data_IF_888587218361
#
_entry.id   IF_888587218361
#
_cell.length_a   1.000
_cell.length_b   1.000
_cell.length_c   1.000
_cell.angle_alpha   90.00
_cell.angle_beta   90.00
_cell.angle_gamma   90.00
#
_symmetry.space_group_name_H-M   'P 1'
#
loop_
_entity.id
_entity.type
_entity.pdbx_description
1 polymer ?
#
# COMPACT_ATOMS: atom_id res chain seq x y z
N UNK A 1 2.16 -0.95 1.68
CA UNK A 1 1.09 -0.58 1.32
C UNK A 1 1.14 0.07 -0.25
N UNK A 2 1.00 -0.42 -1.57
CA UNK A 2 0.49 0.30 -2.96
C UNK A 2 -0.44 1.06 -3.22
N UNK A 3 -0.57 2.07 -3.28
CA UNK A 3 -1.75 3.07 -3.87
C UNK A 3 -1.71 3.53 -5.43
N UNK A 4 -2.63 3.48 -6.04
CA UNK A 4 -2.53 4.17 -7.55
C UNK A 4 -3.33 5.16 -7.12
N UNK A 5 -3.07 6.23 -7.89
CA UNK A 5 -3.90 7.73 -7.76
C UNK A 5 -4.33 7.94 -9.19
N UNK A 6 -5.67 8.07 -9.70
CA UNK A 6 -6.07 7.98 -11.02
C UNK A 6 -7.36 9.74 -10.49
N UNK A 7 -6.23 10.51 -11.16
CA UNK A 7 -6.67 12.08 -10.57
C UNK A 7 -6.38 12.70 -12.01
N UNK A 8 -7.08 13.78 -12.89
CA UNK A 8 -6.97 14.28 -14.09
C UNK A 8 -6.44 15.80 -13.48
N UNK A 9 -6.56 16.53 -12.27
CA UNK A 9 -6.03 17.67 -12.22
C UNK A 9 -4.31 16.89 -11.41
N UNK A 10 -3.17 17.07 -12.30
CA UNK A 10 -2.27 16.89 -12.01
C UNK A 10 -1.07 17.41 -10.69
N UNK A 11 -1.70 18.74 -10.18
CA UNK A 11 -1.05 19.45 -9.09
C UNK A 11 -1.65 18.72 -7.81
N UNK A 12 -3.45 18.54 -8.12
CA UNK A 12 -3.82 17.45 -6.62
C UNK A 12 -3.04 16.08 -7.02
N UNK A 13 -3.27 15.54 -7.88
CA UNK A 13 -2.53 14.41 -7.92
C UNK A 13 -1.37 13.78 -7.31
N UNK A 14 -0.03 15.09 -8.14
CA UNK A 14 1.63 15.46 -7.54
C UNK A 14 0.96 15.39 -5.85
N UNK A 15 0.02 16.12 -5.75
CA UNK A 15 0.51 16.50 -4.24
C UNK A 15 0.02 15.67 -3.09
N UNK A 16 -0.65 15.02 -3.72
CA UNK A 16 -1.47 13.67 -3.07
C UNK A 16 -0.07 12.25 -3.22
N UNK A 17 0.82 12.13 -4.48
CA UNK A 17 1.13 11.14 -4.13
C UNK A 17 2.67 11.52 -3.48
N UNK A 18 2.89 13.02 -3.46
CA UNK A 18 4.27 13.49 -2.27
C UNK A 18 3.74 12.94 -1.22
N UNK A 19 2.73 13.43 -0.61
CA UNK A 19 1.87 13.37 1.22
C UNK A 19 2.13 11.72 1.33
N UNK A 20 1.65 10.69 0.67
CA UNK A 20 1.30 9.82 0.76
C UNK A 20 2.71 8.99 0.57
N UNK A 21 3.51 9.10 -0.04
CA UNK A 21 4.99 8.41 -0.01
C UNK A 21 6.07 8.90 0.79
N UNK A 22 5.53 10.40 1.51
CA UNK A 22 5.96 10.65 3.08
C UNK A 22 5.33 9.72 4.58
N UNK A 23 4.18 9.31 4.09
CA UNK A 23 3.63 8.28 4.67
C UNK A 23 3.80 7.20 4.74
N UNK A 24 4.95 6.66 3.80
CA UNK A 24 6.21 5.43 3.47
C UNK A 24 4.89 4.34 2.56
N UNK A 25 4.12 4.88 1.91
CA UNK A 25 2.99 4.31 0.64
C UNK A 25 4.14 4.11 -0.59
N UNK A 26 4.01 3.09 -1.32
CA UNK A 26 4.57 3.19 -2.96
C UNK A 26 3.29 4.29 -3.61
N UNK A 27 3.46 4.58 -4.37
CA UNK A 27 2.02 5.72 -5.08
C UNK A 27 2.92 5.77 -6.20
N UNK A 28 1.50 5.09 -7.85
CA UNK A 28 1.69 5.40 -8.70
C UNK A 28 0.57 6.41 -9.21
N UNK A 29 0.85 7.11 -10.19
CA UNK A 29 -0.42 7.73 -10.36
C UNK A 29 -0.58 7.94 -12.06
N UNK A 30 -1.94 7.93 -12.30
CA UNK A 30 -2.73 7.87 -13.38
C UNK A 30 -2.96 9.37 -13.92
N UNK A 31 -2.86 10.23 -14.45
CA UNK A 31 -4.12 11.77 -15.63
C UNK A 31 -4.93 11.14 -15.50
N UNK A 32 -5.85 10.15 -16.18
CA UNK A 32 -6.36 9.67 -16.79
C UNK A 32 -7.12 8.43 -16.45
N UNK A 33 -8.74 7.93 -17.01
CA UNK A 33 -8.95 6.74 -16.29
C UNK A 33 -8.56 5.73 -17.29
N UNK A 34 -7.96 5.52 -18.21
CA UNK A 34 -7.60 4.88 -19.36
C UNK A 34 -5.95 4.43 -18.73
N UNK A 35 -4.98 5.62 -18.59
CA UNK A 35 -4.00 5.15 -17.80
C UNK A 35 -4.35 4.49 -16.50
N UNK A 36 -5.23 4.96 -15.77
CA UNK A 36 -5.72 4.19 -14.47
C UNK A 36 -5.87 2.97 -14.41
N UNK A 37 -7.02 2.74 -15.80
CA UNK A 37 -7.42 1.35 -16.46
C UNK A 37 -5.61 0.29 -16.55
N UNK A 38 -5.01 0.69 -17.27
CA UNK A 38 -3.52 0.18 -18.08
C UNK A 38 -3.08 -0.40 -16.64
N UNK A 39 -3.02 0.17 -15.85
CA UNK A 39 -1.80 0.39 -14.80
C UNK A 39 -2.70 -0.76 -13.38
N UNK A 40 -4.10 -0.56 -13.34
CA UNK A 40 -4.79 -1.69 -12.66
C UNK A 40 -4.64 -2.88 -13.18
N UNK A 41 -4.91 -3.36 -14.31
CA UNK A 41 -4.65 -4.35 -15.19
C UNK A 41 -3.24 -5.49 -14.94
N UNK A 42 -2.58 -4.05 -14.90
CA UNK A 42 -0.48 -5.21 -15.45
C UNK A 42 -0.35 -5.24 -13.41
N UNK A 43 -0.78 -4.13 -12.59
CA UNK A 43 0.21 -4.30 -11.52
C UNK A 43 -1.17 -4.12 -10.60
N UNK A 44 -0.29 -4.67 -9.14
CA UNK A 44 -1.21 -5.23 -8.00
C UNK A 44 -1.39 -4.15 -7.04
N UNK A 45 -2.72 -3.38 -6.59
CA UNK A 45 -2.74 -2.26 -5.73
C UNK A 45 -3.27 -2.71 -4.45
N UNK A 46 -2.66 -2.34 -3.91
CA UNK A 46 -3.67 -2.32 -2.28
C UNK A 46 -5.31 -1.44 -2.02
N UNK A 47 -4.85 -0.42 -2.77
CA UNK A 47 -5.99 0.63 -2.60
C UNK A 47 -5.80 1.66 -4.09
N UNK A 48 -6.65 1.75 -4.80
CA UNK A 48 -6.98 3.09 -5.43
C UNK A 48 -7.59 3.99 -5.05
N UNK A 49 -7.60 5.14 -5.26
CA UNK A 49 -8.03 6.19 -4.96
C UNK A 49 -8.25 7.07 -6.57
N UNK A 50 -9.19 7.54 -6.87
CA UNK A 50 -10.41 7.38 -7.72
C UNK A 50 -10.96 8.53 -7.94
N UNK A 51 -10.49 9.24 -8.49
CA UNK A 51 -11.31 10.53 -9.06
C UNK A 51 -12.95 10.13 -9.71
N UNK A 52 -14.17 10.58 -9.28
CA UNK A 52 -14.87 10.34 -9.79
C UNK A 52 -15.21 10.77 -11.58
N UNK A 53 -15.26 12.48 -11.43
CA UNK A 53 -15.33 13.06 -12.51
C UNK A 53 -13.93 13.09 -13.56
N UNK A 54 -13.35 12.06 -14.28
CA UNK A 54 -12.43 12.15 -15.16
C UNK A 54 -13.06 11.94 -16.63
N UNK A 55 -12.00 12.53 -17.38
CA UNK A 55 -12.63 12.79 -18.46
C UNK A 55 -12.43 11.69 -19.32
N UNK A 56 -12.84 11.16 -20.80
CA UNK A 56 -13.23 9.64 -21.12
C UNK A 56 -13.68 8.75 -20.30
N UNK A 57 -13.08 7.88 -19.52
CA UNK A 57 -13.13 7.03 -19.02
C UNK A 57 -13.49 7.35 -17.62
N UNK A 58 -14.62 7.31 -17.76
CA UNK A 58 -15.31 7.74 -16.07
C UNK A 58 -14.84 7.24 -15.07
N UNK A 59 -14.47 7.87 -13.78
CA UNK A 59 -14.63 6.73 -12.51
C UNK A 59 -15.16 6.02 -11.79
N UNK A 60 -16.28 6.14 -12.36
CA UNK A 60 -17.51 5.10 -11.85
C UNK A 60 -17.71 3.91 -12.73
N UNK A 61 -17.06 4.04 -13.76
CA UNK A 61 -16.60 2.89 -15.04
C UNK A 61 -15.70 1.90 -14.76
N UNK A 62 -14.28 2.92 -14.11
CA UNK A 62 -13.00 2.06 -13.70
C UNK A 62 -13.40 1.41 -12.88
N UNK A 63 -14.21 1.86 -11.73
CA UNK A 63 -14.39 1.58 -9.85
C UNK A 63 -15.35 0.27 -10.59
N UNK A 64 -15.88 -0.10 -11.31
CA UNK A 64 -16.69 -1.10 -11.87
C UNK A 64 -16.14 -2.28 -12.19
N UNK A 65 -15.12 -1.83 -13.16
CA UNK A 65 -14.14 -2.95 -13.73
C UNK A 65 -12.92 -3.52 -12.68
N UNK A 66 -12.76 -2.16 -12.17
CA UNK A 66 -12.04 -2.94 -10.47
C UNK A 66 -12.51 -3.62 -9.50
N UNK A 67 -13.49 -3.57 -9.47
CA UNK A 67 -14.57 -4.91 -8.77
C UNK A 67 -15.15 -5.44 -8.99
N UNK A 68 -15.20 -6.00 -10.26
CA UNK A 68 -15.73 -6.76 -11.11
C UNK A 68 -14.25 -8.03 -11.18
N UNK A 69 -13.39 -7.25 -10.98
CA UNK A 69 -12.22 -8.09 -11.30
C UNK A 69 -12.01 -9.18 -10.30
N UNK A 70 -11.38 -10.52 -10.09
CA UNK A 70 -11.11 -11.38 -9.24
C UNK A 70 -9.83 -10.64 -8.31
N UNK A 71 -10.09 -9.52 -7.73
CA UNK A 71 -8.92 -9.16 -7.26
C UNK A 71 -8.91 -8.13 -4.98
N UNK A 72 -7.87 -8.13 -4.85
CA UNK A 72 -7.83 -7.73 -3.43
C UNK A 72 -8.26 -6.28 -3.31
N UNK A 73 -8.18 -5.50 -4.88
CA UNK A 73 -8.00 -4.08 -4.25
C UNK A 73 -9.24 -3.29 -3.81
N UNK A 74 -8.78 -2.31 -3.57
CA UNK A 74 -10.26 -1.63 -2.68
C UNK A 74 -9.93 -0.06 -3.15
N UNK A 75 -11.33 0.87 -3.44
CA UNK A 75 -11.52 1.46 -3.76
C UNK A 75 -12.06 2.54 -3.17
N UNK A 76 -11.27 3.44 -3.07
CA UNK A 76 -11.79 5.54 -2.56
C UNK A 76 -11.76 5.84 -3.52
N UNK A 77 -13.31 6.23 -3.74
CA UNK A 77 -13.82 7.16 -4.63
C UNK A 77 -13.60 9.09 -3.96
N UNK A 78 -13.14 9.48 -4.87
CA UNK A 78 -12.92 11.25 -4.86
C UNK A 78 -13.86 11.68 -5.89
N UNK A 79 -14.67 12.27 -5.03
CA UNK A 79 -16.43 12.82 -5.36
C UNK A 79 -16.26 14.67 -4.96
N UNK A 80 -16.96 15.66 -5.89
CA UNK A 80 -17.18 17.00 -5.86
C UNK A 80 -18.33 17.35 -4.75
N UNK A 81 -19.59 16.26 -5.24
CA UNK A 81 -20.30 16.17 -4.17
C UNK A 81 -20.05 15.43 -3.22
N UNK A 82 -20.73 16.51 -1.59
CA UNK A 82 -20.85 15.53 -0.53
C UNK A 82 -22.69 15.07 -0.10
N UNK A 83 -23.17 15.40 -1.03
CA UNK A 83 -24.79 14.97 -0.78
C UNK A 83 -24.92 13.89 -0.37
N UNK A 84 -25.82 13.37 0.68
CA UNK A 84 -26.10 11.98 1.31
C UNK A 84 -26.28 10.99 0.12
N UNK A 85 -27.28 11.71 -0.78
CA UNK A 85 -27.80 10.80 -2.63
C UNK A 85 -26.99 10.26 -2.79
N UNK A 86 -25.37 11.19 -3.28
CA UNK A 86 -24.02 10.94 -3.82
C UNK A 86 -23.66 9.49 -3.17
N UNK A 87 -23.96 9.60 -2.20
CA UNK A 87 -22.96 8.60 -0.96
C UNK A 87 -23.67 7.50 -1.39
N UNK A 88 -25.07 7.33 -0.95
CA UNK A 88 -25.65 6.04 -1.13
C UNK A 88 -26.12 5.44 -2.55
N UNK A 89 -26.09 6.15 -4.03
CA UNK A 89 -26.37 5.84 -4.71
C UNK A 89 -24.41 5.35 -5.23
N UNK A 90 -23.50 5.88 -4.51
CA UNK A 90 -21.85 5.56 -4.60
C UNK A 90 -21.92 4.13 -4.24
N UNK A 91 -22.59 4.19 -2.86
CA UNK A 91 -21.95 2.42 -2.42
C UNK A 91 -23.10 1.66 -3.07
N UNK A 92 -23.77 2.01 -4.35
CA UNK A 92 -24.68 0.86 -4.44
C UNK A 92 -23.43 0.23 -5.96
N UNK A 93 -22.56 1.55 -6.17
CA UNK A 93 -21.46 0.96 -7.48
C UNK A 93 -20.29 -0.05 -6.91
N UNK A 94 -20.60 -0.12 -6.08
CA UNK A 94 -19.27 -1.10 -5.57
C UNK A 94 -17.54 -0.53 -4.93
N UNK A 95 -17.84 0.73 -4.90
CA UNK A 95 -16.62 1.45 -4.49
C UNK A 95 -16.72 1.09 -3.05
N UNK A 96 -15.38 0.59 -1.72
CA UNK A 96 -15.54 0.62 -0.79
C UNK A 96 -15.29 1.71 0.24
N UNK A 97 -15.25 3.08 -0.20
CA UNK A 97 -15.45 4.15 0.54
C UNK A 97 -15.48 5.60 -0.47
N UNK A 98 -16.09 6.85 0.41
CA UNK A 98 -16.09 7.87 -0.31
C UNK A 98 -15.62 8.96 0.67
N UNK A 99 -14.59 9.78 0.03
CA UNK A 99 -13.92 10.94 -0.03
C UNK A 99 -14.62 12.07 -0.36
N UNK A 100 -14.95 13.23 0.12
CA UNK A 100 -15.62 14.71 -0.91
C UNK A 100 -14.38 15.36 -0.83
N UNK A 101 -14.61 16.15 -1.62
CA UNK A 101 -13.54 17.20 -2.01
C UNK A 101 -14.39 18.29 -1.63
N UNK A 102 -13.82 19.50 -0.61
CA UNK A 102 -12.49 19.55 -0.30
C UNK A 102 -12.04 18.21 1.29
N UNK A 103 -11.17 17.62 0.82
CA UNK A 103 -10.50 16.83 2.29
C UNK A 103 -9.26 17.13 2.64
N UNK A 104 -9.35 17.03 3.97
CA UNK A 104 -7.85 16.70 4.77
C UNK A 104 -7.28 16.03 4.59
N UNK A 105 -5.85 16.15 4.39
CA UNK A 105 -4.95 15.20 4.04
C UNK A 105 -4.41 13.49 5.04
N UNK A 106 -4.47 13.71 6.52
CA UNK A 106 -4.59 13.13 7.59
C UNK A 106 -5.83 12.03 7.29
N UNK A 107 -7.17 12.79 7.18
CA UNK A 107 -8.50 12.03 6.18
C UNK A 107 -8.47 11.30 5.38
N UNK A 108 -7.33 11.32 4.68
CA UNK A 108 -7.22 10.46 3.19
C UNK A 108 -6.13 9.52 3.89
N UNK A 109 -4.74 9.32 4.27
CA UNK A 109 -4.28 8.81 4.87
C UNK A 109 -5.18 7.93 6.09
N UNK A 110 -5.85 8.16 6.78
CA UNK A 110 -6.39 7.27 7.73
C UNK A 110 -7.52 6.54 7.09
N UNK A 111 -8.23 6.96 5.58
CA UNK A 111 -9.17 5.92 4.90
C UNK A 111 -8.19 4.75 4.60
N UNK A 112 -7.23 5.25 3.83
CA UNK A 112 -6.47 3.94 2.86
C UNK A 112 -6.00 3.03 3.94
N UNK A 113 -5.45 3.79 4.78
CA UNK A 113 -5.24 2.60 5.90
C UNK A 113 -6.19 1.93 6.19
N UNK A 114 -7.74 2.00 6.64
CA UNK A 114 -8.48 1.50 6.92
C UNK A 114 -9.53 0.48 5.78
N UNK A 115 -9.40 0.77 4.92
CA UNK A 115 -9.44 -0.19 3.49
C UNK A 115 -8.19 -1.05 3.47
N UNK A 116 -6.59 -0.68 3.39
CA UNK A 116 -6.17 -1.64 3.17
C UNK A 116 -6.18 -3.08 3.95
N UNK A 117 -6.59 -2.52 5.56
CA UNK A 117 -6.58 -3.97 6.38
C UNK A 117 -7.51 -4.64 5.96
N UNK A 118 -9.00 -4.02 5.36
CA UNK A 118 -9.86 -4.93 5.31
C UNK A 118 -9.96 -5.94 3.83
N UNK A 119 -9.05 -5.62 2.81
CA UNK A 119 -8.46 -6.43 1.84
C UNK A 119 -7.25 -7.69 2.41
N UNK A 120 -7.53 -7.76 3.95
CA UNK A 120 -6.38 -9.06 3.99
C UNK A 120 -7.04 -9.79 5.36
N UNK A 121 -7.45 -10.87 5.56
CA UNK A 121 -8.18 -11.10 6.75
C UNK A 121 -7.75 -10.35 7.70
N UNK A 122 -8.20 -10.53 8.87
CA UNK A 122 -7.54 -9.35 10.23
C UNK A 122 -6.44 -9.56 10.45
N UNK A 123 -5.70 -8.35 10.24
CA UNK A 123 -4.03 -8.38 10.30
C UNK A 123 -4.18 -8.29 11.67
N UNK A 124 -3.59 -9.13 12.56
CA UNK A 124 -3.25 -8.30 14.02
C UNK A 124 -2.76 -7.09 13.97
N UNK A 125 -3.28 -6.11 15.23
CA UNK A 125 -2.55 -4.88 15.48
C UNK A 125 -1.53 -5.03 15.44
N UNK A 126 -0.91 -5.69 15.95
CA UNK A 126 0.67 -6.45 15.83
C UNK A 126 1.12 -7.37 15.17
N UNK A 127 1.89 -7.11 14.19
CA UNK A 127 3.04 -8.36 13.63
C UNK A 127 4.31 -8.66 14.89
N UNK A 128 4.11 -9.69 14.62
CA UNK A 128 5.14 -10.85 15.82
C UNK A 128 5.57 -11.81 15.42
N UNK A 129 6.89 -11.39 15.69
CA UNK A 129 7.77 -12.75 15.13
C UNK A 129 8.69 -12.92 16.47
N UNK A 130 9.14 -13.72 17.18
CA UNK A 130 9.55 -14.42 18.35
C UNK A 130 9.18 -12.64 19.59
N UNK A 131 10.75 -12.09 19.92
CA UNK A 131 10.73 -11.00 20.33
C UNK A 131 10.64 -9.38 19.64
N UNK A 132 10.28 -9.99 18.10
CA UNK A 132 9.98 -8.96 17.31
C UNK A 132 8.71 -8.32 16.83
N UNK A 133 8.14 -7.38 17.47
CA UNK A 133 7.20 -6.55 17.10
C UNK A 133 6.69 -5.49 16.11
N UNK A 134 6.01 -5.41 15.39
CA UNK A 134 6.01 -3.90 14.37
C UNK A 134 4.30 -3.53 14.64
N UNK A 135 3.98 -2.83 14.74
CA UNK A 135 2.86 -2.12 14.38
C UNK A 135 2.71 -1.22 13.54
N UNK A 136 1.96 -1.27 12.52
CA UNK A 136 1.79 -0.78 11.41
C UNK A 136 1.14 0.27 11.23
N UNK A 137 0.07 0.45 12.22
CA UNK A 137 -0.67 1.82 12.82
C UNK A 137 0.31 3.05 13.23
N UNK A 138 1.00 2.51 14.18
CA UNK A 138 2.07 3.94 14.80
C UNK A 138 2.84 3.63 13.96
N UNK A 139 3.51 2.78 13.35
CA UNK A 139 4.48 2.55 12.87
C UNK A 139 5.79 2.68 13.36
N UNK A 140 5.81 1.69 14.18
CA UNK A 140 6.68 1.41 15.39
C UNK A 140 7.32 -0.07 15.33
N UNK A 141 8.29 -0.18 15.51
CA UNK A 141 9.14 -1.47 15.68
C UNK A 141 9.78 -1.58 17.15
N UNK A 142 9.53 -2.46 17.61
CA UNK A 142 10.17 -2.95 19.08
C UNK A 142 11.18 -4.48 18.74
N UNK A 143 12.04 -4.85 19.50
CA UNK A 143 12.64 -5.90 19.67
C UNK A 143 13.33 -6.16 21.08
N UNK A 144 12.50 -7.24 22.07
CA UNK A 144 13.25 -7.08 22.85
C UNK A 144 12.83 -6.41 23.90
N UNK A 145 11.69 -4.95 23.67
CA UNK A 145 11.16 -4.38 24.16
C UNK A 145 12.07 -2.87 23.59
N UNK A 146 13.04 -3.18 23.24
CA UNK A 146 14.23 -1.95 22.82
C UNK A 146 13.10 -1.41 21.16
N UNK A 147 13.01 -0.04 21.26
CA UNK A 147 12.55 0.58 20.20
C UNK A 147 13.78 0.52 19.27
N UNK A 148 13.26 0.21 17.84
CA UNK A 148 14.33 -0.24 16.71
C UNK A 148 13.77 1.41 15.99
N UNK A 149 14.63 2.44 15.24
CA UNK A 149 14.65 3.27 14.18
C UNK A 149 14.94 2.72 12.97
N UNK A 150 13.94 2.62 12.04
CA UNK A 150 13.53 2.02 10.65
C UNK A 150 13.42 3.02 9.72
N UNK A 151 14.40 3.20 8.41
CA UNK A 151 13.32 3.87 7.63
C UNK A 151 12.38 3.61 7.04
N UNK A 152 11.44 4.30 6.10
CA UNK A 152 10.35 4.10 5.31
C UNK A 152 10.20 2.37 5.01
N UNK A 153 11.48 2.48 3.69
CA UNK A 153 11.74 1.17 2.53
C UNK A 153 12.09 0.16 4.02
N UNK A 154 12.86 0.04 5.00
CA UNK A 154 13.16 -0.76 5.86
C UNK A 154 11.92 -1.28 6.92
N UNK A 155 11.07 -0.43 6.94
CA UNK A 155 10.18 -0.65 7.59
C UNK A 155 8.92 -1.41 6.29
N UNK A 156 8.92 -0.99 5.74
CA UNK A 156 8.08 -1.44 4.50
C UNK A 156 8.46 -2.90 4.18
N UNK A 157 9.80 -3.10 4.14
CA UNK A 157 10.16 -4.60 3.81
C UNK A 157 10.00 -5.45 5.11
N UNK A 158 10.21 -4.90 6.41
CA UNK A 158 9.75 -5.72 7.43
C UNK A 158 8.20 -6.06 7.72
N UNK A 159 7.19 -4.94 7.25
CA UNK A 159 5.94 -5.07 7.46
C UNK A 159 5.47 -6.46 6.10
N UNK A 160 6.48 -6.45 4.80
CA UNK A 160 5.59 -7.53 4.32
C UNK A 160 6.50 -8.65 3.94
N UNK A 161 7.51 -8.98 4.65
CA UNK A 161 7.93 -10.05 5.80
C UNK A 161 7.37 -11.03 6.65
N UNK A 162 6.62 -9.66 7.59
CA UNK A 162 6.28 -10.43 8.84
C UNK A 162 4.51 -10.57 8.43
N UNK A 163 4.23 -10.19 7.53
CA UNK A 163 2.67 -10.12 6.80
C UNK A 163 2.37 -11.82 6.25
N UNK A 164 3.72 -11.90 5.54
CA UNK A 164 3.84 -13.07 4.70
C UNK A 164 3.88 -14.32 5.94
N UNK A 165 3.38 -14.42 7.55
CA UNK A 165 3.58 -15.60 7.86
C UNK A 165 3.97 -16.66 7.88
N UNK A 166 5.81 -16.59 7.96
CA UNK A 166 6.88 -17.41 7.58
C UNK A 166 7.09 -17.80 5.89
N UNK A 167 5.73 -17.44 4.86
CA UNK A 167 6.18 -17.37 3.29
C UNK A 167 7.63 -16.58 2.92
N UNK A 168 7.84 -16.86 2.04
CA UNK A 168 9.48 -17.06 1.13
C UNK A 168 8.40 -15.93 0.44
N UNK A 169 9.07 -14.27 0.15
CA UNK A 169 8.36 -13.16 -0.54
C UNK A 169 10.31 -13.08 -1.45
N UNK A 170 9.53 -12.74 -2.47
CA UNK A 170 10.50 -12.69 -3.80
C UNK A 170 11.26 -10.97 -3.45
N UNK A 171 12.70 -10.85 -4.36
CA UNK A 171 12.92 -9.84 -4.33
C UNK A 171 12.07 -8.52 -5.15
N UNK A 172 11.54 -9.32 -6.03
CA UNK A 172 10.43 -8.79 -7.09
C UNK A 172 9.27 -8.28 -6.45
N UNK A 173 8.98 -9.14 -5.93
CA UNK A 173 7.55 -8.88 -5.07
C UNK A 173 7.85 -7.61 -3.66
N UNK A 174 9.00 -7.75 -3.36
CA UNK A 174 9.41 -6.82 -1.99
C UNK A 174 9.93 -5.46 -2.71
N UNK A 175 10.43 -5.86 -4.31
CA UNK A 175 10.33 -4.23 -4.86
C UNK A 175 8.57 -3.41 -5.27
N UNK A 176 7.93 -4.34 -5.77
CA UNK A 176 6.89 -4.13 -6.16
C UNK A 176 6.05 -3.78 -5.28
N UNK A 177 5.88 -3.87 -3.88
CA UNK A 177 5.13 -3.60 -2.52
C UNK A 177 5.66 -2.60 -1.95
N UNK A 178 6.94 -2.21 -2.01
CA UNK A 178 7.73 -1.33 -1.23
C UNK A 178 8.36 -0.43 -2.16
N UNK A 179 8.25 -0.72 -3.19
CA UNK A 179 8.96 0.74 -4.03
C UNK A 179 8.01 0.81 -5.36
N UNK A 180 7.71 2.52 -5.50
CA UNK A 180 6.27 2.74 -6.93
C UNK A 180 7.28 2.04 -8.27
N UNK A 181 6.73 2.54 -9.30
CA UNK A 181 7.00 2.27 -10.35
C UNK A 181 7.85 2.81 -11.00
N UNK A 182 8.55 3.59 -10.70
CA UNK A 182 9.91 3.95 -11.09
C UNK A 182 10.89 3.54 -9.93
N UNK A 183 11.36 2.75 -9.67
CA UNK A 183 12.06 1.67 -8.55
C UNK A 183 12.59 1.07 -10.04
N UNK A 184 14.22 0.92 -10.19
CA UNK A 184 14.71 0.28 -11.47
C UNK A 184 14.86 -1.33 -10.41
N UNK A 185 14.66 -2.08 -11.88
CA UNK A 185 13.97 -3.64 -11.26
C UNK A 185 15.57 -4.67 -10.84
N UNK A 186 16.65 -3.88 -11.51
CA UNK A 186 17.88 -4.47 -11.50
C UNK A 186 18.45 -3.77 -10.67
N UNK A 187 18.25 -3.30 -9.85
CA UNK A 187 19.30 -2.32 -8.27
C UNK A 187 19.29 -3.54 -7.30
N UNK A 188 20.15 -3.23 -6.89
CA UNK A 188 20.62 -4.17 -5.78
C UNK A 188 19.76 -3.49 -3.94
N UNK A 189 18.70 -2.82 -4.67
CA UNK A 189 18.28 -1.56 -3.38
C UNK A 189 17.35 -2.52 -2.38
N UNK A 190 16.92 -3.74 -2.82
CA UNK A 190 16.11 -4.23 -2.24
C UNK A 190 17.16 -5.23 -0.73
N UNK A 191 18.34 -6.18 -1.89
CA UNK A 191 19.72 -6.27 -0.88
C UNK A 191 19.97 -5.68 -0.04
N UNK A 192 20.49 -4.31 -0.73
CA UNK A 192 20.86 -3.05 0.12
C UNK A 192 19.90 -2.64 2.04
N UNK A 193 18.51 -2.51 1.46
CA UNK A 193 17.39 -2.60 2.46
C UNK A 193 17.39 -3.81 3.15
N UNK A 194 17.87 -4.96 3.30
CA UNK A 194 17.40 -6.12 3.87
C UNK A 194 18.91 -6.20 4.32
N UNK A 195 19.84 -5.82 3.83
CA UNK A 195 21.30 -5.61 4.61
C UNK A 195 20.96 -4.64 5.62
N UNK A 196 20.83 -3.63 5.63
CA UNK A 196 21.13 -2.40 6.77
C UNK A 196 19.55 -2.84 7.48
N UNK A 197 18.75 -3.55 7.25
CA UNK A 197 17.75 -3.56 8.07
C UNK A 197 18.24 -4.84 8.84
N UNK A 198 18.59 -6.06 8.70
CA UNK A 198 18.91 -6.75 9.73
C UNK A 198 20.12 -6.36 10.22
N UNK A 199 20.95 -5.04 10.31
CA UNK A 199 22.22 -4.96 11.51
C UNK A 199 21.23 -4.39 12.40
N UNK A 200 20.21 -3.17 11.92
CA UNK A 200 18.96 -2.31 12.74
C UNK A 200 18.64 -3.43 14.19
N UNK A 201 17.81 -4.07 13.67
CA UNK A 201 17.45 -5.31 14.41
C UNK A 201 18.45 -6.55 15.27
N UNK A 202 19.42 -6.42 14.69
CA UNK A 202 20.34 -7.28 15.51
C UNK A 202 20.25 -8.68 15.44
N UNK A 203 21.36 -9.26 16.35
CA UNK A 203 20.77 -11.07 16.41
C UNK A 203 20.12 -11.18 17.72
N UNK A 204 19.76 -12.29 17.43
CA UNK A 204 19.95 -13.71 16.72
C UNK A 204 19.11 -12.83 15.21
N UNK A 205 19.42 -13.27 14.02
CA UNK A 205 19.04 -12.99 12.84
C UNK A 205 17.70 -13.37 12.65
N UNK A 206 16.67 -12.72 12.62
CA UNK A 206 15.31 -12.98 12.68
C UNK A 206 15.01 -12.98 10.92
N UNK A 207 15.45 -12.19 9.95
CA UNK A 207 15.40 -12.06 8.76
C UNK A 207 16.45 -13.63 7.79
N UNK A 208 16.11 -14.62 6.88
CA UNK A 208 16.48 -15.59 6.48
C UNK A 208 16.30 -14.93 4.62
N UNK A 209 17.95 -15.45 4.64
CA UNK A 209 17.89 -15.47 2.98
C UNK A 209 17.08 -17.14 2.33
N UNK A 210 16.22 -17.33 1.64
CA UNK A 210 16.22 -18.43 1.19
C UNK A 210 16.50 -18.20 -0.22
N UNK A 211 17.84 -18.76 -0.64
CA UNK A 211 18.85 -18.93 -1.76
C UNK A 211 17.79 -18.91 -3.00
N UNK A 212 18.23 -18.13 -4.03
CA UNK A 212 17.29 -17.92 -5.50
C UNK A 212 15.99 -17.83 -5.00
N UNK A 213 15.17 -17.99 -4.45
CA UNK A 213 14.23 -17.67 -3.77
C UNK A 213 13.58 -16.19 -3.47
N UNK A 214 14.13 -15.59 -2.24
CA UNK A 214 14.10 -14.42 -1.90
C UNK A 214 14.47 -14.38 0.08
N UNK A 215 13.09 -13.67 0.69
CA UNK A 215 13.42 -13.61 2.15
C UNK A 215 12.33 -14.14 2.49
N UNK A 216 12.39 -14.07 4.05
CA UNK A 216 11.63 -14.88 4.83
C UNK A 216 11.86 -14.43 6.55
N UNK A 217 10.74 -14.32 7.32
CA UNK A 217 10.79 -13.99 8.35
C UNK A 217 10.12 -15.44 9.31
N UNK A 218 10.66 -16.15 9.34
CA UNK A 218 10.21 -17.87 9.80
C UNK A 218 8.67 -17.00 11.33
N UNK A 219 7.90 -17.89 10.88
CA UNK A 219 6.44 -18.17 11.52
C UNK A 219 7.39 -18.67 13.21
N UNK A 220 6.98 -17.72 14.10
CA UNK A 220 7.34 -18.46 15.60
C UNK A 220 6.29 -19.74 15.28
N UNK A 221 7.07 -20.39 15.89
CA UNK A 221 7.04 -22.23 16.30
C UNK A 221 5.78 -22.36 17.43
#
# INVERSE_FOLDING_TARGET
MRVLIVEDERALADALARGLRREGMAVDIAYDGSSGQEKAAVTRYDVVVLDRDLPGLSGDELCAEIVSSPTTTRVLMLTASGTLADKVDGLSRGADDYLAKPFDFPELVARLRALARRATPAVPPLLVAGDLELDPARRTVRRSDRPVELTRKEFGVLEVLLGASGAVVSSEELLERVWDENADPFTTTVRVTVMTLRKKLGEPAVIETVVGAGYRVPAAG
#
